data_IF_378395927094
#
_entry.id   IF_378395927094
#
_cell.length_a   1.000
_cell.length_b   1.000
_cell.length_c   1.000
_cell.angle_alpha   90.00
_cell.angle_beta   90.00
_cell.angle_gamma   90.00
#
_symmetry.space_group_name_H-M   'P 1'
#
loop_
_entity.id
_entity.type
_entity.pdbx_description
1 polymer ?
#
# COMPACT_ATOMS: atom_id res chain seq x y z
N UNK A 1 1.45 36.25 33.74
CA UNK A 1 2.29 35.98 32.91
C UNK A 1 1.35 34.64 32.00
N UNK A 2 0.59 35.46 31.14
CA UNK A 2 -0.55 34.38 30.38
C UNK A 2 0.27 33.30 29.25
N UNK A 3 0.72 32.14 29.69
CA UNK A 3 1.20 30.76 28.75
C UNK A 3 -0.23 31.09 27.45
N UNK A 4 0.43 31.41 26.60
CA UNK A 4 -0.65 31.13 25.72
C UNK A 4 -0.09 29.96 25.02
N UNK A 5 -0.82 28.92 24.78
CA UNK A 5 -0.62 27.82 24.50
C UNK A 5 -1.07 27.76 22.73
N UNK A 6 -0.06 28.25 22.39
CA UNK A 6 -0.29 28.18 20.20
C UNK A 6 -0.28 26.30 20.66
N UNK A 7 -1.60 26.45 20.39
CA UNK A 7 -2.32 25.09 19.66
C UNK A 7 -2.10 25.21 18.19
N UNK A 8 -0.69 24.51 17.75
CA UNK A 8 -0.69 24.13 16.42
C UNK A 8 -1.22 23.08 15.68
N UNK A 9 -2.56 23.63 15.23
CA UNK A 9 -3.08 22.92 14.62
C UNK A 9 -2.65 22.05 13.41
N UNK A 10 -2.15 21.11 13.81
CA UNK A 10 -1.07 20.36 12.83
C UNK A 10 -2.87 19.16 11.90
N UNK A 11 -2.41 19.46 10.45
CA UNK A 11 -3.68 18.78 9.64
C UNK A 11 -3.90 17.46 10.00
N UNK A 12 -4.60 17.02 11.04
CA UNK A 12 -4.50 15.23 10.59
C UNK A 12 -4.41 14.85 9.23
N UNK A 13 -3.34 13.79 9.06
CA UNK A 13 -3.36 13.11 7.48
C UNK A 13 -2.76 11.81 7.61
N UNK A 14 -3.11 11.17 7.06
CA UNK A 14 -2.60 9.74 6.87
C UNK A 14 -2.40 9.13 5.74
N UNK A 15 -0.81 8.87 5.63
CA UNK A 15 -0.24 8.94 4.28
C UNK A 15 -0.91 7.07 4.21
N UNK A 16 -0.95 6.63 2.22
CA UNK A 16 -1.40 5.36 2.37
C UNK A 16 -0.51 5.01 1.40
N UNK A 17 0.74 5.44 0.89
CA UNK A 17 1.63 4.16 0.03
C UNK A 17 3.32 4.47 0.53
N UNK A 18 3.54 3.61 1.39
CA UNK A 18 5.06 3.88 1.79
C UNK A 18 5.65 2.75 1.42
N UNK A 19 7.03 2.75 1.40
CA UNK A 19 7.58 1.44 1.40
C UNK A 19 9.16 1.53 2.05
N UNK A 20 9.35 0.43 2.87
CA UNK A 20 10.41 0.38 3.55
C UNK A 20 11.68 -0.73 2.68
N UNK A 21 12.85 -0.41 3.58
CA UNK A 21 13.78 -1.27 3.12
C UNK A 21 13.39 -2.43 2.48
N UNK A 22 11.98 -3.42 3.02
CA UNK A 22 11.60 -4.58 2.56
C UNK A 22 11.29 -4.55 1.04
N UNK A 23 10.82 -3.35 0.55
CA UNK A 23 10.88 -2.89 -1.32
C UNK A 23 12.89 -2.59 -1.56
N UNK A 24 13.40 -3.86 -1.63
CA UNK A 24 14.79 -3.60 -1.90
C UNK A 24 15.94 -2.59 -2.94
N UNK A 25 15.97 -1.66 -2.75
CA UNK A 25 17.12 -0.65 -3.14
C UNK A 25 15.64 0.64 -3.74
N UNK A 26 14.23 0.31 -3.23
CA UNK A 26 13.21 1.53 -3.43
C UNK A 26 13.15 2.32 -2.61
N UNK A 27 13.30 2.09 -0.85
CA UNK A 27 13.36 2.44 -0.17
C UNK A 27 14.69 2.49 0.95
N UNK A 28 15.00 3.00 1.62
CA UNK A 28 15.68 3.03 2.63
C UNK A 28 15.58 3.35 3.79
N UNK A 29 14.04 3.61 4.25
CA UNK A 29 14.33 3.22 5.69
C UNK A 29 13.42 2.05 6.58
N UNK A 30 14.02 1.65 7.21
CA UNK A 30 13.47 0.82 8.60
C UNK A 30 12.17 0.73 8.84
N UNK A 31 11.09 -0.38 9.17
CA UNK A 31 9.68 -0.16 9.60
C UNK A 31 9.72 0.74 10.99
N UNK A 32 11.19 0.48 12.12
CA UNK A 32 11.26 0.87 12.93
C UNK A 32 11.56 2.53 13.55
N UNK A 33 12.62 2.92 12.02
CA UNK A 33 12.49 4.37 11.83
C UNK A 33 10.99 5.49 11.62
N UNK A 34 10.87 4.55 10.65
CA UNK A 34 9.27 4.87 10.06
C UNK A 34 8.16 5.22 11.03
N UNK A 35 8.24 4.36 11.82
CA UNK A 35 6.88 4.81 13.33
C UNK A 35 8.04 5.66 14.24
N UNK A 36 8.93 6.07 14.33
CA UNK A 36 9.58 6.90 15.11
C UNK A 36 9.25 8.11 15.04
N UNK A 37 9.56 8.29 13.44
CA UNK A 37 9.43 9.97 12.79
C UNK A 37 7.92 10.19 12.82
N UNK A 38 6.94 8.64 12.48
CA UNK A 38 5.47 9.32 12.23
C UNK A 38 4.78 9.82 13.59
N UNK A 39 5.81 9.35 14.89
CA UNK A 39 5.29 9.70 16.41
C UNK A 39 5.74 11.04 16.82
N UNK A 40 7.35 11.59 15.93
CA UNK A 40 7.65 12.93 15.92
C UNK A 40 6.81 13.83 15.17
N UNK A 41 6.27 13.44 14.10
CA UNK A 41 5.66 13.95 13.21
C UNK A 41 3.64 14.03 13.63
N UNK A 42 3.44 13.48 14.79
CA UNK A 42 2.44 13.54 15.90
C UNK A 42 1.03 12.35 14.69
N UNK A 43 1.51 11.55 13.88
CA UNK A 43 0.82 11.17 12.92
C UNK A 43 -0.07 9.71 14.32
N UNK A 44 -1.51 9.60 13.62
CA UNK A 44 -2.00 8.53 14.58
C UNK A 44 -2.34 7.17 14.33
N UNK A 45 -2.08 6.98 12.72
CA UNK A 45 -1.98 6.10 11.94
C UNK A 45 -0.50 5.84 11.25
N UNK A 46 -0.35 4.84 10.71
CA UNK A 46 1.19 5.03 9.77
C UNK A 46 0.95 3.49 8.87
N UNK A 47 1.16 3.93 7.66
CA UNK A 47 0.96 3.13 6.04
C UNK A 47 2.23 2.51 5.83
N UNK A 48 2.41 0.90 5.27
CA UNK A 48 3.31 0.22 4.68
C UNK A 48 2.51 -1.11 3.83
N UNK A 49 3.09 -0.36 2.83
CA UNK A 49 2.84 -1.17 1.21
C UNK A 49 3.84 -1.30 0.37
N UNK A 50 4.94 -2.27 1.12
CA UNK A 50 6.18 -2.49 0.51
C UNK A 50 5.77 -3.55 -0.69
N UNK A 51 6.52 -3.72 -1.98
CA UNK A 51 6.49 -4.09 -2.82
C UNK A 51 6.41 -5.75 -2.83
N UNK A 52 4.97 -6.41 -3.16
CA UNK A 52 5.05 -8.20 -3.19
C UNK A 52 5.49 -8.64 -2.25
N UNK A 53 5.47 -7.66 -0.80
CA UNK A 53 6.33 -8.47 0.32
C UNK A 53 5.21 -7.87 1.53
N UNK A 54 4.76 -8.77 2.73
CA UNK A 54 4.50 -8.60 4.03
C UNK A 54 5.76 -9.03 5.21
N UNK A 55 7.05 -9.19 5.19
CA UNK A 55 8.14 -9.77 6.03
C UNK A 55 7.97 -8.81 6.93
N UNK A 56 7.82 -7.48 6.52
CA UNK A 56 7.80 -6.36 7.58
C UNK A 56 6.60 -6.07 8.72
N UNK A 57 5.72 -6.98 8.64
CA UNK A 57 4.52 -6.60 9.22
C UNK A 57 3.92 -6.96 10.60
N UNK A 58 5.35 -7.94 11.03
CA UNK A 58 5.19 -7.72 12.34
C UNK A 58 5.90 -6.79 13.22
N UNK A 59 7.09 -6.83 12.85
CA UNK A 59 7.94 -5.36 12.93
C UNK A 59 7.04 -4.37 13.21
N UNK A 60 6.39 -3.99 12.06
CA UNK A 60 5.68 -2.61 12.01
C UNK A 60 4.49 -2.49 12.98
N UNK A 61 3.45 -3.49 13.58
CA UNK A 61 3.01 -3.83 14.33
C UNK A 61 2.85 -3.54 15.60
N UNK A 62 4.39 -4.51 15.74
CA UNK A 62 4.89 -4.32 17.09
C UNK A 62 5.50 -2.76 17.75
N UNK A 63 6.04 -1.78 16.70
CA UNK A 63 6.58 -0.79 16.91
C UNK A 63 5.37 -0.14 17.09
N UNK A 64 4.31 0.20 16.25
CA UNK A 64 3.45 0.95 16.30
C UNK A 64 2.86 0.75 17.32
N UNK A 65 2.22 -0.68 17.87
CA UNK A 65 1.55 -1.09 19.13
C UNK A 65 2.29 -0.06 20.56
N UNK A 66 3.64 -0.24 20.49
CA UNK A 66 4.82 0.53 21.64
C UNK A 66 4.86 1.96 21.38
N UNK A 67 4.62 2.40 20.39
CA UNK A 67 4.11 4.15 20.37
C UNK A 67 2.80 4.46 20.01
N UNK A 68 1.66 3.57 20.02
CA UNK A 68 0.64 4.14 20.18
C UNK A 68 -0.47 4.86 18.85
N UNK A 69 0.77 4.23 17.92
CA UNK A 69 -0.20 4.67 16.66
C UNK A 69 -0.79 3.47 15.91
N UNK A 70 -1.86 3.92 15.02
CA UNK A 70 -2.37 2.65 14.24
C UNK A 70 -1.86 1.68 13.32
N UNK A 71 -1.35 0.37 13.40
CA UNK A 71 -0.41 -0.22 11.63
C UNK A 71 -1.85 -0.30 10.88
N UNK A 72 -1.48 0.30 9.71
CA UNK A 72 -2.21 0.04 8.68
C UNK A 72 -1.67 -0.89 7.60
N UNK A 73 -1.66 -2.10 7.56
CA UNK A 73 -0.91 -3.31 7.03
C UNK A 73 -1.39 -3.76 5.48
N UNK A 74 -0.48 -3.44 4.22
CA UNK A 74 -0.70 -3.28 3.20
C UNK A 74 0.35 -4.06 2.05
N UNK A 75 -0.02 -3.81 0.92
CA UNK A 75 1.16 -3.80 -0.55
C UNK A 75 0.49 -3.79 -1.52
N UNK A 76 2.03 -3.28 -2.48
CA UNK A 76 1.86 -2.94 -3.73
C UNK A 76 2.15 -4.06 -4.08
N UNK A 77 1.62 -4.64 -5.42
CA UNK A 77 1.88 -5.97 -5.96
C UNK A 77 1.86 -5.45 -7.72
N UNK A 78 2.25 -6.65 -8.59
CA UNK A 78 2.37 -6.53 -9.92
C UNK A 78 0.59 -7.44 -10.36
N UNK A 79 -0.14 -6.84 -11.23
CA UNK A 79 -1.30 -7.22 -11.08
C UNK A 79 -0.88 -7.37 -12.90
N UNK A 80 -1.74 -8.49 -13.42
CA UNK A 80 -2.02 -8.59 -15.11
C UNK A 80 -3.51 -8.78 -15.24
N UNK A 81 -3.99 -8.67 -16.49
CA UNK A 81 -5.19 -9.32 -16.53
C UNK A 81 -5.48 -10.50 -16.73
N UNK A 82 -4.66 -11.58 -16.87
CA UNK A 82 -4.79 -12.84 -17.11
C UNK A 82 -3.40 -13.65 -16.70
N UNK A 83 -2.90 -14.24 -15.64
CA UNK A 83 -1.44 -15.23 -15.38
C UNK A 83 -1.70 -16.29 -16.14
N UNK A 84 -2.42 -16.70 -16.96
CA UNK A 84 -2.31 -17.88 -17.81
C UNK A 84 -1.97 -17.07 -18.69
N UNK A 85 -2.39 -16.23 -19.11
CA UNK A 85 -2.34 -15.50 -20.92
C UNK A 85 -0.52 -15.11 -21.24
N UNK A 86 -0.35 -14.73 -22.12
CA UNK A 86 0.99 -14.17 -22.59
C UNK A 86 0.56 -12.80 -22.34
N UNK A 87 1.56 -12.47 -21.16
CA UNK A 87 1.55 -10.96 -20.86
C UNK A 87 2.42 -10.43 -21.02
N UNK A 88 2.74 -8.81 -21.82
CA UNK A 88 3.85 -8.39 -22.27
C UNK A 88 3.93 -7.19 -21.03
N UNK A 89 5.60 -6.88 -21.12
CA UNK A 89 5.81 -6.01 -19.93
C UNK A 89 5.30 -4.56 -19.33
N UNK A 90 4.54 -4.28 -20.74
CA UNK A 90 3.46 -2.91 -20.90
C UNK A 90 2.02 -3.32 -20.51
N UNK A 91 1.34 -4.51 -20.02
CA UNK A 91 0.19 -4.59 -19.27
C UNK A 91 0.57 -5.08 -18.17
N UNK A 92 1.95 -5.13 -17.36
CA UNK A 92 1.74 -5.43 -16.14
C UNK A 92 1.52 -3.80 -15.43
N UNK A 93 1.38 -3.75 -14.68
CA UNK A 93 0.89 -2.73 -13.32
C UNK A 93 0.67 -2.86 -12.16
N UNK A 94 0.65 -1.81 -11.24
CA UNK A 94 0.77 -1.93 -9.71
C UNK A 94 -0.71 -1.90 -9.25
N UNK A 95 -0.96 -2.67 -8.41
CA UNK A 95 -2.12 -2.61 -7.62
C UNK A 95 -1.84 -2.21 -6.01
N UNK A 96 -2.26 -1.27 -4.98
CA UNK A 96 -2.28 -1.28 -3.72
C UNK A 96 -3.09 -1.90 -3.22
N UNK A 97 -3.23 -2.78 -2.55
CA UNK A 97 -4.42 -3.54 -1.19
C UNK A 97 -3.77 -3.43 -0.01
N UNK A 98 -4.66 -2.97 0.82
CA UNK A 98 -4.99 -3.27 2.23
C UNK A 98 -5.90 -4.03 2.81
N UNK A 99 -5.48 -4.07 4.32
CA UNK A 99 -6.50 -5.37 4.83
C UNK A 99 -7.22 -4.38 6.48
N UNK A 100 -8.55 -4.43 5.97
CA UNK A 100 -9.10 -3.27 7.00
C UNK A 100 -9.10 -4.42 8.47
N UNK A 101 -8.90 -5.19 8.61
CA UNK A 101 -9.18 -6.47 9.81
C UNK A 101 -7.97 -7.31 9.68
N UNK A 102 -7.85 -8.75 11.32
CA UNK A 102 -7.05 -9.84 11.20
C UNK A 102 -7.29 -10.54 9.80
N UNK A 103 -9.00 -10.99 9.81
CA UNK A 103 -9.14 -12.02 9.22
C UNK A 103 -8.66 -11.38 7.18
N UNK A 104 -8.44 -10.09 7.13
CA UNK A 104 -8.06 -9.25 5.74
C UNK A 104 -6.46 -9.73 5.79
N UNK A 105 -5.79 -9.19 6.79
CA UNK A 105 -4.08 -9.46 6.78
C UNK A 105 -4.02 -10.89 6.27
N UNK A 106 -4.78 -12.18 6.64
CA UNK A 106 -4.54 -13.24 6.74
C UNK A 106 -5.29 -13.37 4.71
N UNK A 107 -5.36 -12.92 5.11
CA UNK A 107 -6.49 -12.98 3.01
C UNK A 107 -4.66 -12.15 2.18
N UNK A 108 -4.81 -11.03 2.51
CA UNK A 108 -3.93 -10.24 2.15
C UNK A 108 -2.26 -11.41 1.91
N UNK A 109 -2.11 -12.17 3.32
CA UNK A 109 -0.79 -13.35 3.41
C UNK A 109 -0.82 -13.80 2.15
N UNK A 110 -1.81 -14.80 2.09
CA UNK A 110 -2.56 -15.41 0.81
C UNK A 110 -2.62 -15.22 -0.31
N UNK A 111 -2.74 -14.07 -0.67
CA UNK A 111 -2.43 -13.22 -2.25
C UNK A 111 -0.52 -13.14 -2.12
N UNK A 112 0.02 -12.86 -1.57
CA UNK A 112 1.45 -12.26 -1.54
C UNK A 112 1.81 -13.37 -1.78
N UNK A 113 1.33 -14.59 -1.02
CA UNK A 113 2.02 -15.98 -1.85
C UNK A 113 1.47 -16.62 -2.68
N UNK A 114 0.56 -16.13 -3.12
CA UNK A 114 0.53 -16.55 -4.64
C UNK A 114 1.34 -15.98 -5.60
N UNK A 115 1.30 -15.04 -5.35
CA UNK A 115 1.86 -14.03 -6.55
C UNK A 115 3.50 -14.17 -6.44
N UNK A 116 4.05 -14.56 -4.97
CA UNK A 116 5.56 -15.06 -5.27
C UNK A 116 5.48 -16.69 -5.52
N UNK A 117 4.50 -17.35 -5.84
CA UNK A 117 4.67 -19.07 -6.61
C UNK A 117 4.56 -18.48 -7.93
N UNK A 118 3.91 -18.05 -8.32
CA UNK A 118 3.50 -17.83 -9.91
C UNK A 118 4.27 -16.32 -10.52
N UNK A 119 5.55 -17.05 -10.57
CA UNK A 119 6.71 -15.47 -11.33
C UNK A 119 6.79 -16.12 -12.60
N UNK A 120 5.72 -14.21 -13.25
CA UNK A 120 6.12 -14.38 -14.89
C UNK A 120 7.49 -12.84 -15.21
N UNK A 121 8.45 -13.48 -15.73
CA UNK A 121 9.73 -12.16 -16.59
C UNK A 121 10.13 -11.50 -14.75
N UNK A 122 10.34 -12.31 -13.96
CA UNK A 122 10.90 -12.12 -12.90
C UNK A 122 10.35 -11.10 -11.82
N UNK A 123 9.19 -11.25 -12.22
CA UNK A 123 8.21 -10.51 -11.05
C UNK A 123 7.23 -10.98 -10.20
N UNK A 124 6.81 -11.05 -8.99
CA UNK A 124 5.23 -11.65 -8.27
C UNK A 124 4.09 -10.70 -9.06
N UNK A 125 3.47 -11.75 -9.57
CA UNK A 125 1.83 -11.24 -9.82
C UNK A 125 0.50 -11.95 -9.42
N UNK A 126 -0.14 -10.92 -9.73
CA UNK A 126 -1.93 -11.92 -9.53
C UNK A 126 -2.65 -11.01 -10.50
N UNK A 127 -3.55 -11.71 -10.81
CA UNK A 127 -4.70 -11.51 -11.67
C UNK A 127 -5.95 -11.25 -11.02
N UNK A 128 -6.97 -10.80 -11.47
CA UNK A 128 -8.52 -10.78 -10.91
C UNK A 128 -9.01 -12.21 -10.41
N UNK A 129 -8.77 -13.30 -10.66
CA UNK A 129 -8.99 -14.52 -10.09
C UNK A 129 -8.62 -14.85 -8.94
N UNK A 130 -6.99 -14.26 -8.37
CA UNK A 130 -6.30 -14.18 -7.06
C UNK A 130 -7.34 -13.23 -6.24
N UNK A 131 -7.97 -12.00 -6.98
CA UNK A 131 -8.65 -11.19 -6.21
C UNK A 131 -10.08 -11.94 -5.50
N UNK A 132 -10.40 -12.33 -6.48
CA UNK A 132 -12.04 -12.90 -6.54
C UNK A 132 -12.03 -13.47 -5.23
N UNK A 133 -10.69 -14.48 -5.08
CA UNK A 133 -10.26 -16.07 -4.23
C UNK A 133 -10.24 -15.30 -2.96
N UNK A 134 -9.86 -14.21 -2.96
CA UNK A 134 -9.39 -13.31 -1.40
C UNK A 134 -9.85 -12.48 -0.93
N UNK A 135 -11.16 -11.74 -1.47
CA UNK A 135 -11.45 -10.34 -2.19
C UNK A 135 -12.03 -9.85 -0.71
N UNK A 136 -12.44 -10.85 0.10
CA UNK A 136 -13.26 -10.28 1.09
C UNK A 136 -12.73 -9.40 2.26
N UNK A 137 -12.58 -7.77 1.69
CA UNK A 137 -12.39 -7.05 3.31
C UNK A 137 -10.69 -6.42 2.57
N UNK A 138 -10.68 -6.81 1.40
CA UNK A 138 -9.59 -5.80 0.84
C UNK A 138 -9.82 -4.98 0.06
N UNK A 139 -9.09 -3.21 0.63
CA UNK A 139 -8.98 -2.63 -0.06
C UNK A 139 -8.41 -1.68 -1.23
N UNK A 140 -8.67 -1.60 -2.18
CA UNK A 140 -7.53 -1.25 -3.01
C UNK A 140 -7.52 0.26 -3.66
N UNK A 141 -5.82 0.44 -3.93
CA UNK A 141 -6.00 1.47 -4.62
C UNK A 141 -5.16 1.27 -6.07
N UNK A 142 -5.60 1.78 -6.79
CA UNK A 142 -5.25 1.64 -8.32
C UNK A 142 -4.82 3.01 -9.13
N UNK A 143 -4.00 3.99 -8.64
CA UNK A 143 -3.78 4.98 -9.14
C UNK A 143 -2.72 5.87 -8.97
N UNK A 144 -1.40 5.36 -8.61
CA UNK A 144 -0.26 5.73 -8.11
C UNK A 144 0.50 5.57 -9.77
N UNK A 145 1.38 6.38 -10.14
CA UNK A 145 2.45 6.26 -11.23
C UNK A 145 2.42 5.16 -12.28
N UNK A 146 2.59 4.16 -11.64
CA UNK A 146 2.88 2.73 -12.00
C UNK A 146 1.30 1.99 -12.72
N UNK A 147 0.26 2.65 -12.12
CA UNK A 147 -0.95 1.94 -12.18
C UNK A 147 -1.22 1.64 -13.76
N UNK A 148 -2.39 0.99 -13.53
CA UNK A 148 -2.72 0.79 -14.92
C UNK A 148 -3.55 2.11 -15.86
N UNK A 149 -4.80 2.64 -14.87
CA UNK A 149 -4.97 3.97 -15.15
C UNK A 149 -4.05 5.22 -15.81
N UNK A 150 -3.10 5.13 -15.12
CA UNK A 150 -2.06 6.33 -15.20
C UNK A 150 -1.36 6.20 -16.48
N UNK A 151 -1.00 4.70 -16.61
CA UNK A 151 -0.58 4.39 -18.51
C UNK A 151 -1.39 4.67 -19.09
N UNK A 152 -2.86 4.13 -19.02
CA UNK A 152 -4.08 3.99 -19.75
C UNK A 152 -3.81 6.16 -19.82
N UNK A 153 -4.28 6.67 -19.09
CA UNK A 153 -4.19 8.38 -19.11
C UNK A 153 -3.26 9.06 -19.85
N UNK A 154 -1.83 8.64 -19.63
CA UNK A 154 -0.82 8.47 -20.18
C UNK A 154 -0.94 8.53 -21.57
N UNK A 155 -1.22 7.50 -22.43
CA UNK A 155 -1.49 7.14 -23.49
C UNK A 155 -3.30 7.43 -24.18
N UNK A 156 -3.47 8.52 -23.44
CA UNK A 156 -4.78 8.97 -24.02
C UNK A 156 -5.38 7.87 -24.77
N UNK A 157 -5.81 6.56 -23.38
CA UNK A 157 -6.85 5.95 -24.47
C UNK A 157 -8.41 6.23 -24.03
N UNK A 158 -9.50 5.76 -24.64
CA UNK A 158 -10.68 6.38 -24.55
C UNK A 158 -11.28 5.67 -23.17
N UNK A 159 -11.83 6.80 -22.83
CA UNK A 159 -12.76 6.48 -21.21
C UNK A 159 -13.41 5.14 -21.02
N UNK A 160 -13.84 4.50 -22.17
CA UNK A 160 -14.37 3.74 -21.69
C UNK A 160 -13.80 2.08 -21.06
N UNK A 161 -12.58 2.03 -22.50
CA UNK A 161 -11.54 1.50 -21.53
C UNK A 161 -10.92 1.33 -20.50
N UNK A 162 -10.80 2.82 -19.70
CA UNK A 162 -10.47 2.95 -18.03
C UNK A 162 -11.41 2.49 -17.03
N UNK A 163 -12.67 2.71 -17.44
CA UNK A 163 -13.84 2.54 -16.91
C UNK A 163 -14.15 1.12 -17.03
N UNK A 164 -13.54 0.24 -17.97
CA UNK A 164 -13.83 -1.10 -17.76
C UNK A 164 -13.19 -1.59 -17.21
N UNK A 165 -11.66 -1.22 -16.87
CA UNK A 165 -10.37 -1.71 -15.50
C UNK A 165 -11.31 -1.29 -14.60
N UNK A 166 -11.42 -0.33 -14.17
CA UNK A 166 -12.20 0.24 -12.78
C UNK A 166 -13.76 -0.46 -12.46
N UNK A 167 -14.60 -0.95 -13.44
CA UNK A 167 -15.96 -1.65 -13.04
C UNK A 167 -15.38 -3.15 -12.94
N UNK A 168 -14.69 -3.88 -13.63
CA UNK A 168 -13.69 -4.91 -13.26
C UNK A 168 -13.33 -5.28 -11.75
N UNK A 169 -12.49 -4.12 -11.64
CA UNK A 169 -11.97 -4.20 -10.11
C UNK A 169 -13.38 -4.06 -9.04
N UNK A 170 -13.95 -2.89 -9.08
CA UNK A 170 -14.86 -2.74 -8.29
C UNK A 170 -15.95 -3.82 -8.34
N UNK A 171 -16.36 -4.69 -9.50
CA UNK A 171 -16.93 -6.16 -9.04
C UNK A 171 -16.93 -7.32 -8.40
N UNK A 172 -14.98 -6.57 -7.97
CA UNK A 172 -14.74 -7.92 -7.37
C UNK A 172 -14.28 -8.10 -5.51
N UNK A 173 -14.04 -6.09 -5.68
CA UNK A 173 -13.64 -5.47 -4.72
C UNK A 173 -14.44 -4.80 -3.64
N UNK A 174 -15.87 -4.77 -4.04
CA UNK A 174 -17.34 -3.86 -4.11
C UNK A 174 -16.33 -2.75 -4.18
N UNK A 175 -17.37 -1.75 -4.65
CA UNK A 175 -17.61 0.05 -5.11
C UNK A 175 -16.91 0.56 -3.86
N UNK A 176 -17.28 0.63 -2.47
CA UNK A 176 -17.13 1.38 -1.52
C UNK A 176 -15.61 0.97 -1.12
N UNK A 177 -14.79 -0.06 -1.77
CA UNK A 177 -13.08 -0.67 -1.22
C UNK A 177 -12.56 -0.25 -2.87
N UNK A 178 -13.29 0.49 -3.53
CA UNK A 178 -12.05 1.00 -4.19
C UNK A 178 -12.32 2.14 -4.62
N UNK A 179 -10.47 3.00 -4.40
CA UNK A 179 -10.49 4.57 -4.44
C UNK A 179 -9.59 4.91 -5.51
N UNK A 180 -9.68 6.16 -6.05
CA UNK A 180 -8.91 6.69 -6.49
C UNK A 180 -7.96 7.88 -5.98
N UNK A 181 -6.65 7.69 -6.77
CA UNK A 181 -5.36 8.57 -5.76
C UNK A 181 -4.74 9.54 -6.31
N UNK A 182 -5.26 10.82 -6.26
CA UNK A 182 -4.35 11.83 -6.68
C UNK A 182 -2.94 11.81 -6.19
N UNK A 183 -1.78 12.19 -6.82
CA UNK A 183 -0.51 12.76 -6.62
C UNK A 183 -0.47 13.93 -6.26
N UNK A 184 -0.14 13.86 -4.97
CA UNK A 184 0.44 15.38 -4.52
C UNK A 184 1.92 15.80 -4.67
N UNK A 185 2.23 16.02 -6.20
CA UNK A 185 3.26 16.76 -6.04
C UNK A 185 3.45 18.36 -7.44
N UNK A 186 4.01 18.76 -7.35
CA UNK A 186 3.92 19.94 -8.14
C UNK A 186 3.88 20.14 -9.41
N UNK A 187 2.04 20.02 -9.90
CA UNK A 187 2.03 20.12 -11.28
C UNK A 187 2.59 21.33 -12.50
N UNK A 188 3.16 21.77 -11.72
CA UNK A 188 3.72 23.53 -12.51
C UNK A 188 5.23 22.90 -13.60
N UNK A 189 5.94 21.87 -13.11
CA UNK A 189 6.74 21.33 -13.41
C UNK A 189 6.35 19.80 -14.25
N UNK A 190 5.24 19.55 -14.24
CA UNK A 190 4.86 18.44 -14.83
C UNK A 190 3.94 18.31 -15.47
N UNK A 191 3.41 18.73 -16.29
CA UNK A 191 2.30 18.87 -17.10
C UNK A 191 1.73 17.57 -17.54
N UNK A 192 2.19 16.06 -17.52
CA UNK A 192 1.71 15.03 -17.36
C UNK A 192 0.96 14.78 -16.56
N UNK A 193 1.48 14.75 -14.95
CA UNK A 193 1.11 14.71 -14.20
C UNK A 193 -0.51 15.42 -13.46
N UNK A 194 -0.43 16.84 -14.00
CA UNK A 194 -1.80 17.54 -14.36
C UNK A 194 -2.90 16.95 -14.96
N UNK A 195 -2.67 16.74 -16.08
CA UNK A 195 -3.49 15.97 -16.83
C UNK A 195 -3.67 15.01 -16.32
N UNK A 196 -3.12 13.82 -15.61
CA UNK A 196 -3.30 12.67 -15.19
C UNK A 196 -4.39 12.74 -13.94
N UNK A 197 -3.95 13.66 -13.07
CA UNK A 197 -4.95 14.02 -11.95
C UNK A 197 -6.14 14.71 -12.37
N UNK A 198 -6.21 15.01 -13.20
CA UNK A 198 -7.51 15.81 -13.88
C UNK A 198 -8.23 14.89 -14.15
N UNK A 199 -7.63 14.03 -14.97
CA UNK A 199 -8.74 12.99 -15.39
C UNK A 199 -9.10 12.50 -14.54
N UNK A 200 -8.26 11.85 -13.69
CA UNK A 200 -8.52 11.16 -12.57
C UNK A 200 -9.71 11.40 -12.10
N UNK A 201 -10.22 12.64 -11.18
CA UNK A 201 -10.83 13.96 -10.93
C UNK A 201 -12.16 13.88 -11.62
N UNK A 202 -11.89 14.09 -13.00
CA UNK A 202 -13.29 13.65 -14.17
C UNK A 202 -13.73 12.25 -13.90
N UNK A 203 -13.00 11.54 -14.00
CA UNK A 203 -13.73 10.20 -13.57
C UNK A 203 -13.83 9.95 -12.74
N UNK A 204 -13.64 10.23 -11.51
CA UNK A 204 -13.91 9.63 -10.03
C UNK A 204 -15.44 10.71 -9.88
N UNK A 205 -15.47 11.94 -10.56
CA UNK A 205 -17.03 12.33 -10.44
C UNK A 205 -17.98 11.54 -11.62
N UNK A 206 -17.95 11.13 -12.50
CA UNK A 206 -18.72 10.70 -13.13
C UNK A 206 -19.14 9.20 -12.35
N UNK A 207 -18.50 8.39 -11.99
CA UNK A 207 -18.19 7.13 -11.41
C UNK A 207 -18.82 7.60 -9.83
N UNK A 208 -18.99 8.53 -9.11
CA UNK A 208 -19.27 8.58 -7.86
C UNK A 208 -18.31 7.57 -7.00
N UNK A 209 -16.84 7.55 -6.85
CA UNK A 209 -15.79 7.01 -6.52
C UNK A 209 -15.25 7.90 -5.98
N UNK A 210 -14.97 7.61 -4.21
CA UNK A 210 -14.12 8.07 -3.45
C UNK A 210 -12.85 8.73 -3.72
N UNK A 211 -12.17 9.84 -3.77
CA UNK A 211 -10.89 10.25 -4.07
C UNK A 211 -9.88 10.46 -2.47
N UNK A 212 -8.48 9.67 -2.66
CA UNK A 212 -7.56 9.76 -1.66
C UNK A 212 -6.93 10.45 -2.38
N UNK A 213 -5.56 11.19 -1.48
CA UNK A 213 -4.62 11.90 -2.21
C UNK A 213 -3.07 11.61 -1.28
N UNK A 214 -2.38 11.60 -1.34
CA UNK A 214 -0.89 11.67 -1.22
C UNK A 214 0.39 11.39 -2.30
N UNK A 215 1.20 10.70 -1.79
CA UNK A 215 2.23 10.34 -2.39
C UNK A 215 3.32 9.29 -2.00
N UNK A 216 3.76 8.41 -3.38
CA UNK A 216 4.96 7.29 -2.33
C UNK A 216 5.98 7.90 -1.73
N UNK A 217 6.24 7.33 -0.67
CA UNK A 217 7.19 7.83 0.04
C UNK A 217 8.23 6.61 0.42
N UNK A 218 9.80 6.86 -0.17
CA UNK A 218 10.55 5.66 -0.18
C UNK A 218 12.21 6.19 0.76
N UNK A 219 12.08 7.35 1.60
CA UNK A 219 13.17 8.20 2.42
C UNK A 219 11.93 9.38 3.36
N UNK A 220 12.80 9.31 4.55
CA UNK A 220 12.10 10.35 5.53
C UNK A 220 12.35 11.63 5.44
N UNK A 221 13.06 12.34 5.31
CA UNK A 221 14.26 13.32 4.98
C UNK A 221 14.34 14.05 4.20
N UNK A 222 13.83 15.34 3.41
CA UNK A 222 14.74 16.06 2.51
C UNK A 222 15.98 15.62 1.90
N UNK A 223 16.86 15.62 2.65
CA UNK A 223 18.28 15.06 2.76
C UNK A 223 18.80 13.93 2.41
N UNK A 224 17.90 13.22 2.57
CA UNK A 224 18.27 11.94 2.26
C UNK A 224 17.67 11.04 0.45
N UNK A 225 17.70 12.51 -0.35
CA UNK A 225 17.24 12.23 -1.56
C UNK A 225 18.79 11.94 -2.43
N UNK A 226 19.75 12.06 -1.87
CA UNK A 226 20.83 11.37 -2.49
C UNK A 226 21.04 10.13 -2.19
N UNK A 227 21.14 9.97 -0.76
CA UNK A 227 21.44 8.46 -0.20
C UNK A 227 20.27 7.52 -1.06
N UNK A 228 19.31 8.11 -1.08
CA UNK A 228 18.31 6.98 -2.23
C UNK A 228 18.55 7.02 -3.32
N UNK A 229 19.04 8.08 -3.65
CA UNK A 229 18.84 7.93 -5.74
C UNK A 229 20.40 6.91 -5.79
N UNK A 230 21.37 6.94 -4.83
CA UNK A 230 22.16 6.12 -4.46
C UNK A 230 22.01 4.36 -4.84
N UNK A 231 21.19 4.21 -3.79
CA UNK A 231 20.40 3.08 -3.44
C UNK A 231 19.55 2.74 -5.05
N UNK A 232 19.12 3.32 -5.49
CA UNK A 232 18.90 3.21 -7.20
C UNK A 232 19.18 2.86 -7.78
N UNK A 233 20.38 3.70 -7.99
CA UNK A 233 21.76 3.51 -8.93
C UNK A 233 22.00 1.90 -8.92
N UNK A 234 22.56 1.53 -7.47
CA UNK A 234 23.16 0.07 -7.10
C UNK A 234 21.79 -0.87 -7.70
N UNK A 235 20.86 -0.56 -7.50
CA UNK A 235 19.47 -1.41 -7.45
C UNK A 235 19.66 -1.51 -9.58
N UNK A 236 19.87 -0.23 -10.12
CA UNK A 236 19.59 -0.49 -11.85
C UNK A 236 21.39 -0.33 -12.13
N UNK A 237 22.18 -1.30 -11.51
CA UNK A 237 23.50 -1.39 -11.80
C UNK A 237 24.00 -0.33 -12.78
N UNK A 238 23.88 0.63 -12.05
CA UNK A 238 24.18 2.25 -12.58
C UNK A 238 24.90 3.03 -11.96
N UNK A 239 25.77 3.80 -12.57
CA UNK A 239 26.89 4.72 -11.28
C UNK A 239 26.06 6.19 -11.34
N UNK A 240 26.63 6.67 -10.08
CA UNK A 240 26.01 8.29 -10.01
C UNK A 240 26.10 9.81 -11.13
N UNK A 241 26.90 9.00 -11.76
CA UNK A 241 27.47 10.13 -12.61
C UNK A 241 26.95 10.02 -14.24
N UNK A 242 26.20 8.48 -14.30
CA UNK A 242 25.58 7.83 -15.32
C UNK A 242 24.39 8.80 -16.06
N UNK A 243 24.39 9.34 -17.41
CA UNK A 243 23.21 9.77 -17.71
C UNK A 243 21.98 9.24 -17.75
N UNK A 244 21.82 8.13 -18.15
CA UNK A 244 20.83 6.98 -18.73
C UNK A 244 20.61 6.65 -17.19
N UNK A 245 21.21 6.55 -16.19
CA UNK A 245 20.25 6.29 -15.04
C UNK A 245 18.92 6.46 -14.68
N UNK A 246 18.27 6.01 -13.86
CA UNK A 246 17.12 7.01 -13.04
C UNK A 246 16.87 7.66 -12.50
N UNK A 247 16.30 9.02 -12.74
CA UNK A 247 16.67 10.47 -12.58
C UNK A 247 14.86 10.86 -12.06
N UNK A 248 14.46 10.06 -10.78
CA UNK A 248 13.27 10.54 -9.72
C UNK A 248 13.56 12.03 -9.83
N UNK A 249 11.89 12.61 -10.71
CA UNK A 249 11.61 14.14 -11.12
C UNK A 249 10.43 14.42 -9.66
N UNK A 250 10.39 13.36 -9.18
CA UNK A 250 9.66 14.28 -7.68
C UNK A 250 10.64 14.38 -6.29
N UNK A 251 9.60 14.46 -5.03
CA UNK A 251 10.05 14.26 -3.98
C UNK A 251 9.11 13.53 -3.08
N UNK A 252 9.96 12.46 -2.71
CA UNK A 252 9.58 11.16 -2.10
C UNK A 252 9.95 10.89 -1.00
N UNK A 253 10.40 11.72 -0.05
CA UNK A 253 10.00 12.02 1.54
C UNK A 253 8.83 12.18 1.83
N UNK A 254 8.71 12.15 3.43
CA UNK A 254 7.89 12.02 4.56
C UNK A 254 7.16 12.99 4.53
N UNK A 255 6.09 13.95 3.67
CA UNK A 255 5.50 14.87 3.65
C UNK A 255 4.53 15.36 4.99
N UNK A 256 4.65 16.23 5.56
CA UNK A 256 3.43 16.43 6.60
C UNK A 256 1.82 16.93 5.29
N UNK A 257 1.06 16.55 6.45
CA UNK A 257 -0.33 17.04 6.14
C UNK A 257 -0.31 18.43 5.58
N UNK A 258 -0.06 19.41 6.12
CA UNK A 258 0.17 20.80 5.70
C UNK A 258 0.88 21.39 4.47
N UNK A 259 2.35 20.14 4.17
CA UNK A 259 2.96 20.56 2.85
C UNK A 259 1.93 19.56 2.29
N UNK A 260 1.84 18.47 2.12
CA UNK A 260 0.30 18.31 1.39
C UNK A 260 -0.72 19.02 1.11
N UNK A 261 -1.29 19.91 1.67
CA UNK A 261 -2.17 20.82 1.38
C UNK A 261 -1.84 22.00 0.45
N UNK A 262 -0.69 22.37 1.12
CA UNK A 262 0.49 23.30 0.58
C UNK A 262 0.29 23.18 -1.19
N UNK A 263 0.77 22.06 -1.47
CA UNK A 263 0.88 21.10 -2.91
C UNK A 263 -0.05 21.18 -3.38
N UNK A 264 -1.12 21.18 -2.90
CA UNK A 264 -2.38 20.95 -3.70
C UNK A 264 -3.42 21.94 -3.90
N UNK A 265 -3.16 22.99 -3.08
CA UNK A 265 -3.34 24.52 -3.16
C UNK A 265 -2.42 25.43 -4.53
N UNK A 266 -0.93 25.54 -4.06
CA UNK A 266 -0.41 25.49 -5.03
C UNK A 266 -0.99 25.28 -6.51
N UNK A 267 -1.05 23.54 -6.90
CA UNK A 267 -1.96 23.32 -7.97
C UNK A 267 -3.07 24.10 -8.22
N UNK A 268 -3.73 24.97 -7.11
CA UNK A 268 -4.72 25.57 -7.80
C UNK A 268 -6.34 24.43 -7.31
N UNK A 269 -6.12 23.40 -6.76
CA UNK A 269 -7.34 22.31 -6.27
C UNK A 269 -8.07 23.58 -5.10
N UNK A 270 -9.77 23.51 -5.02
CA UNK A 270 -10.31 24.03 -4.43
C UNK A 270 -10.10 23.54 -2.84
N UNK A 271 -9.89 24.19 -2.18
CA UNK A 271 -9.66 23.65 -0.28
C UNK A 271 -11.04 22.92 0.22
N UNK A 272 -11.85 22.98 0.15
CA UNK A 272 -12.73 22.16 0.04
C UNK A 272 -12.59 20.63 -0.69
N UNK A 273 -12.59 20.60 -1.60
CA UNK A 273 -11.76 18.91 -2.24
C UNK A 273 -10.68 18.62 -1.71
N UNK A 274 -9.70 19.69 -1.25
CA UNK A 274 -8.14 18.66 -0.11
C UNK A 274 -8.94 18.49 0.95
N UNK A 275 -9.85 19.43 1.34
CA UNK A 275 -10.18 18.37 2.67
C UNK A 275 -10.85 17.53 2.50
N UNK A 276 -11.65 17.64 1.75
CA UNK A 276 -12.72 15.93 1.45
C UNK A 276 -11.74 14.89 1.15
N UNK A 277 -10.56 14.80 0.42
CA UNK A 277 -10.15 13.75 0.02
C UNK A 277 -8.74 13.22 1.33
N UNK A 278 -8.04 14.41 2.00
CA UNK A 278 -7.56 14.43 3.05
C UNK A 278 -8.46 13.17 4.35
N UNK A 279 -9.88 13.90 4.48
CA UNK A 279 -10.58 13.10 5.11
C UNK A 279 -11.21 11.92 4.26
N UNK A 280 -11.03 11.55 3.46
CA UNK A 280 -10.98 10.31 3.30
C UNK A 280 -9.78 9.44 2.92
N UNK A 281 -9.08 9.54 3.58
CA UNK A 281 -7.73 9.11 4.36
C UNK A 281 -7.96 8.52 5.11
N UNK A 282 -8.26 9.56 6.28
CA UNK A 282 -8.35 9.33 7.64
C UNK A 282 -9.86 8.31 7.95
N UNK A 283 -10.48 8.54 7.38
CA UNK A 283 -11.90 7.68 7.05
C UNK A 283 -11.49 6.15 6.97
N UNK A 284 -10.72 5.62 5.90
CA UNK A 284 -9.92 4.52 5.69
C UNK A 284 -9.13 4.08 6.84
N UNK A 285 -8.29 4.95 7.34
CA UNK A 285 -7.13 4.86 8.36
C UNK A 285 -8.32 3.97 9.49
N UNK A 286 -9.28 4.88 10.24
CA UNK A 286 -9.82 4.69 11.48
C UNK A 286 -11.16 3.42 10.89
N UNK A 287 -10.95 3.46 10.16
CA UNK A 287 -11.79 1.67 9.83
C UNK A 287 -11.05 0.38 10.00
N UNK A 288 -9.73 0.72 9.92
CA UNK A 288 -8.59 -0.40 10.18
C UNK A 288 -8.21 -1.12 11.36
N UNK A 289 -8.36 -2.14 11.55
CA UNK A 289 -8.45 -2.63 12.67
C UNK A 289 -7.57 -3.74 12.77
N UNK A 290 -6.47 -3.75 12.88
CA UNK A 290 -5.48 -5.07 12.87
C UNK A 290 -5.10 -5.64 14.26
N UNK A 291 -5.55 -6.84 14.51
CA UNK A 291 -4.94 -7.69 15.71
C UNK A 291 -4.38 -8.78 15.50
N UNK A 292 -2.70 -8.40 15.84
CA UNK A 292 -1.86 -9.81 15.45
C UNK A 292 -1.39 -10.74 16.56
N UNK A 293 -2.04 -11.35 17.42
CA UNK A 293 -1.57 -12.10 18.18
C UNK A 293 -0.61 -13.01 18.79
N UNK A 294 0.40 -12.34 19.36
CA UNK A 294 2.11 -12.61 19.32
C UNK A 294 1.87 -13.52 20.44
N UNK A 295 3.06 -13.99 20.81
CA UNK A 295 3.86 -14.68 21.28
C UNK A 295 2.82 -16.49 21.81
N UNK A 296 2.04 -16.67 20.85
CA UNK A 296 1.22 -17.60 20.74
C UNK A 296 2.18 -18.87 20.76
N UNK A 297 2.46 -20.36 21.82
CA UNK A 297 3.17 -21.31 21.68
C UNK A 297 1.98 -22.48 20.76
N UNK A 298 1.88 -22.42 19.08
CA UNK A 298 1.03 -22.93 18.53
C UNK A 298 2.11 -24.46 18.20
N UNK A 299 1.60 -25.50 19.00
CA UNK A 299 2.43 -26.58 18.75
C UNK A 299 1.71 -27.81 18.36
N UNK A 300 2.30 -28.27 16.98
CA UNK A 300 1.23 -29.11 15.76
C UNK A 300 0.58 -30.34 16.25
N UNK A 301 -0.69 -29.94 16.49
CA UNK A 301 -1.17 -31.52 16.92
C UNK A 301 -1.27 -32.45 15.56
N UNK A 302 -0.91 -33.59 16.08
CA UNK A 302 -1.17 -34.60 15.19
C UNK A 302 -1.86 -35.27 15.19
N UNK A 303 -3.10 -35.34 13.98
CA UNK A 303 -4.22 -36.33 14.33
C UNK A 303 -3.94 -37.03 13.93
N UNK A 304 -4.00 -38.19 14.83
CA UNK A 304 -4.15 -39.64 14.64
C UNK A 304 -4.85 -40.30 13.45
N UNK A 305 -5.06 -40.65 12.72
CA UNK A 305 -5.74 -41.72 12.05
C UNK A 305 -6.63 -42.44 12.64
N UNK A 306 -7.69 -42.71 12.25
CA UNK A 306 -8.96 -43.54 13.02
C UNK A 306 -8.50 -44.67 13.50
N UNK A 307 -7.88 -45.66 12.52
CA UNK A 307 -7.18 -47.21 12.63
C UNK A 307 -6.13 -46.79 13.69
N UNK A 308 -5.45 -46.04 14.00
CA UNK A 308 -4.38 -45.89 15.16
C UNK A 308 -5.19 -45.13 16.05
N UNK A 309 -5.99 -44.74 15.98
CA UNK A 309 -6.45 -43.70 17.50
C UNK A 309 -7.36 -44.69 18.34
N UNK A 310 -7.80 -46.07 17.71
CA UNK A 310 -8.66 -46.85 18.13
C UNK A 310 -7.36 -47.68 19.11
N UNK A 311 -6.01 -48.32 18.46
CA UNK A 311 -5.10 -48.65 19.14
C UNK A 311 -4.80 -48.05 20.42
N UNK A 312 -4.39 -46.63 20.42
CA UNK A 312 -3.91 -45.97 21.05
C UNK A 312 -4.79 -45.72 22.31
N UNK A 313 -5.98 -45.54 21.98
CA UNK A 313 -6.85 -45.51 23.57
C UNK A 313 -6.97 -46.80 24.03
N UNK A 314 -7.10 -47.99 23.36
CA UNK A 314 -6.94 -49.70 23.86
C UNK A 314 -5.55 -49.71 24.70
N UNK A 315 -4.69 -49.21 24.07
CA UNK A 315 -3.00 -49.18 24.84
C UNK A 315 -3.15 -48.31 26.33
N UNK A 316 -4.09 -47.41 26.10
CA UNK A 316 -3.61 -46.28 27.31
C UNK A 316 -4.49 -46.70 28.35
N UNK A 317 -5.90 -47.54 28.27
CA UNK A 317 -6.82 -47.80 29.11
C UNK A 317 -6.07 -48.89 29.65
N UNK A 318 -5.20 -49.88 28.84
CA UNK A 318 -4.52 -51.22 29.40
C UNK A 318 -3.40 -50.24 30.27
N UNK A 319 -2.84 -49.57 30.42
CA UNK A 319 -2.05 -49.28 31.21
C UNK A 319 -2.40 -48.30 32.36
N UNK A 320 -3.50 -48.12 32.28
CA UNK A 320 -4.05 -47.31 33.65
C UNK A 320 -4.68 -47.75 34.76
N UNK A 321 -5.39 -49.46 33.65
CA UNK A 321 -5.48 -50.66 35.24
C UNK A 321 -5.19 -51.56 35.33
N UNK A 322 -3.59 -51.18 35.44
CA UNK A 322 -2.47 -51.78 36.41
C UNK A 322 -1.82 -51.01 37.29
#
# INVERSE_FOLDING_TARGET
>A
MYLVYLIIWVMEFTHLHWHSTYSFLEAIWTPKKLVAKARELWFTAIWLTDLSSMYWAVQLYENCRDNEINPIIGTELWFVLNMNGYNKIEDVWNICLLAKNTAWYQNLMKIVSVANQEWIAWKPKIDISVLWKYNDGVIAFMWGVDSRVWKMIYRSEPDDKILEILHMIQDNLWKENVFFEIVAQDESQNEMLKKINHKVLELAKSESVKVITGNIYNYIEKSDKETWEMALAIKDWKKMYESDRRKPIWDYYLMTGDEINEILVWNWYNQDEISAWMATNNEIASQVKIEILMHQSLFPIYQTPDDVKDLYDSIKDSLITE
#
